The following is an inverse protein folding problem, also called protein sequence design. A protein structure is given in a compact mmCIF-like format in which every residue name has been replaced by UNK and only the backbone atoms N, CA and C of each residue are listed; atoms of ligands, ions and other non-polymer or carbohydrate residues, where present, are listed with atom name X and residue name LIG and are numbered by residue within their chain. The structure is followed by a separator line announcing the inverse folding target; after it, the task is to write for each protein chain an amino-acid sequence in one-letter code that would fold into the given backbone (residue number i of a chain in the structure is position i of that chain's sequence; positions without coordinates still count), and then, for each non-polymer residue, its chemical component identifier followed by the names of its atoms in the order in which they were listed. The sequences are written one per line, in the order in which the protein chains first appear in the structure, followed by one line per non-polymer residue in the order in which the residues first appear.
data_IF_036779446082
#
_entry.id   IF_036779446082
#
_cell.length_a   1.000
_cell.length_b   1.000
_cell.length_c   1.000
_cell.angle_alpha   90.00
_cell.angle_beta   90.00
_cell.angle_gamma   90.00
#
_symmetry.space_group_name_H-M   'P 1'
#
loop_
_entity.id
_entity.type
_entity.pdbx_description
1 polymer ?
#
# COMPACT_ATOMS: atom_id res chain seq x y z
N UNK A 1 17.53 11.98 37.74
CA UNK A 1 16.46 11.05 37.74
C UNK A 1 16.74 9.73 38.06
N UNK A 2 16.72 8.82 38.91
CA UNK A 2 17.09 7.56 39.06
C UNK A 2 16.26 6.47 38.51
N UNK A 3 16.61 5.38 37.93
CA UNK A 3 16.09 4.59 37.46
C UNK A 3 14.75 3.64 38.05
N UNK A 4 14.75 3.69 39.17
CA UNK A 4 13.68 3.53 39.89
C UNK A 4 12.12 5.02 39.84
N UNK A 5 12.38 5.61 39.67
CA UNK A 5 11.63 6.62 39.32
C UNK A 5 11.09 6.44 37.89
N UNK A 6 11.91 6.50 36.94
CA UNK A 6 11.54 6.14 35.48
C UNK A 6 10.78 5.03 35.15
N UNK A 7 10.95 3.94 36.31
CA UNK A 7 10.00 2.38 36.09
C UNK A 7 8.91 2.69 36.67
N UNK A 8 9.20 3.20 38.19
CA UNK A 8 7.08 3.63 38.41
C UNK A 8 6.65 3.91 37.65
N UNK A 9 7.40 5.62 36.79
CA UNK A 9 6.13 6.12 35.81
C UNK A 9 5.95 5.60 34.50
N UNK A 10 6.83 4.66 34.01
CA UNK A 10 6.40 3.53 33.07
C UNK A 10 5.34 2.68 33.48
N UNK A 11 5.58 1.96 34.65
CA UNK A 11 4.51 1.18 34.94
C UNK A 11 2.80 2.08 35.31
N UNK A 12 2.94 3.10 35.56
CA UNK A 12 2.07 4.12 35.59
C UNK A 12 1.41 4.28 33.98
N UNK A 13 2.29 4.84 33.67
CA UNK A 13 1.76 5.02 31.64
C UNK A 13 1.23 3.90 31.54
N UNK A 14 1.91 2.73 31.71
CA UNK A 14 1.22 1.17 31.10
C UNK A 14 -0.43 1.00 31.64
N UNK A 15 -0.52 1.12 32.87
CA UNK A 15 -1.85 1.09 33.60
C UNK A 15 -2.95 1.96 32.99
N UNK A 16 -3.01 3.27 32.81
CA UNK A 16 -3.13 4.03 31.97
C UNK A 16 -3.67 4.06 30.74
N UNK A 17 -2.49 3.46 30.20
CA UNK A 17 -3.04 2.99 28.43
C UNK A 17 -4.09 2.00 28.35
N UNK A 18 -3.78 0.72 29.44
CA UNK A 18 -4.22 -0.50 29.47
C UNK A 18 -5.70 0.04 29.63
N UNK A 19 -5.77 0.81 30.98
CA UNK A 19 -7.79 1.08 31.13
C UNK A 19 -8.27 2.51 30.38
N UNK A 20 -7.13 3.17 29.61
CA UNK A 20 -7.99 3.79 28.23
C UNK A 20 -7.68 3.25 27.11
N UNK A 21 -7.15 2.34 26.83
CA UNK A 21 -6.78 1.73 24.96
C UNK A 21 -7.75 2.27 24.09
N UNK A 22 -9.34 2.02 24.68
CA UNK A 22 -10.30 2.17 23.56
C UNK A 22 -10.67 3.24 23.47
N UNK A 23 -10.83 4.45 24.30
CA UNK A 23 -10.56 5.70 24.43
C UNK A 23 -9.65 6.47 23.36
N UNK A 24 -8.34 5.81 23.37
CA UNK A 24 -6.96 7.14 23.29
C UNK A 24 -7.06 6.32 21.56
N UNK A 25 -7.08 4.99 21.00
CA UNK A 25 -7.22 4.66 19.96
C UNK A 25 -8.23 5.15 19.42
N UNK A 26 -9.32 5.22 20.01
CA UNK A 26 -10.52 6.06 19.07
C UNK A 26 -9.92 7.89 18.77
N UNK A 27 -9.73 8.39 19.68
CA UNK A 27 -8.78 9.98 19.67
C UNK A 27 -8.08 9.84 18.50
N UNK A 28 -7.06 9.05 18.76
CA UNK A 28 -6.11 8.65 17.50
C UNK A 28 -6.52 8.67 16.03
N UNK A 29 -7.38 7.68 16.06
CA UNK A 29 -8.55 7.60 14.82
C UNK A 29 -8.86 8.81 14.60
N UNK A 30 -9.83 9.58 15.05
CA UNK A 30 -10.22 10.79 14.70
C UNK A 30 -9.44 11.55 14.52
N UNK A 31 -8.46 12.03 15.34
CA UNK A 31 -6.81 13.33 14.78
C UNK A 31 -6.69 12.69 13.96
N UNK A 32 -6.42 11.21 12.87
CA UNK A 32 -5.92 11.07 11.80
C UNK A 32 -6.95 11.24 10.89
N UNK A 33 -7.99 11.62 10.83
CA UNK A 33 -9.37 11.63 10.06
C UNK A 33 -8.96 13.35 10.04
N UNK A 34 -9.52 14.28 11.57
CA UNK A 34 -9.84 15.09 11.48
C UNK A 34 -8.42 16.15 10.52
N UNK A 35 -7.54 15.68 10.75
CA UNK A 35 -6.35 16.21 10.45
C UNK A 35 -5.29 15.82 8.94
N UNK A 36 -6.53 15.04 8.19
CA UNK A 36 -5.90 14.94 6.71
C UNK A 36 -6.05 15.74 5.99
N UNK A 37 -5.00 16.53 5.02
CA UNK A 37 -4.99 17.14 4.35
C UNK A 37 -6.60 17.18 3.01
N UNK A 38 -6.30 15.82 2.38
CA UNK A 38 -7.01 14.86 1.37
C UNK A 38 -8.06 14.07 2.47
N UNK A 39 -9.10 13.35 2.19
CA UNK A 39 -10.12 12.28 2.21
C UNK A 39 -10.37 12.03 0.77
N UNK A 40 -10.36 10.66 0.11
CA UNK A 40 -10.61 10.27 -1.13
C UNK A 40 -11.87 9.77 -0.74
N UNK A 41 -12.68 9.54 -1.69
CA UNK A 41 -14.27 8.99 -1.21
C UNK A 41 -13.94 7.61 -1.36
N UNK A 42 -14.76 7.15 -0.16
CA UNK A 42 -14.73 5.78 0.37
C UNK A 42 -15.71 5.13 -0.57
N UNK A 43 -14.73 4.11 -1.06
CA UNK A 43 -15.82 3.32 -2.95
C UNK A 43 -17.08 3.42 -1.72
N UNK A 44 -18.08 3.56 -2.77
CA UNK A 44 -19.43 3.10 -2.15
C UNK A 44 -19.59 1.66 -2.39
N UNK A 45 -20.37 1.11 -1.40
CA UNK A 45 -20.47 -0.77 -2.13
C UNK A 45 -21.78 -0.25 -2.55
N UNK A 46 -21.86 -0.90 -3.53
CA UNK A 46 -23.00 -0.81 -4.63
C UNK A 46 -24.63 -1.38 -3.60
N UNK A 47 -25.47 -1.03 -4.05
CA UNK A 47 -27.45 -2.00 -3.02
C UNK A 47 -26.57 -3.47 -3.47
N UNK A 48 -27.59 -4.05 -2.80
CA UNK A 48 -27.63 -5.18 -2.79
C UNK A 48 -27.91 -6.07 -4.70
N UNK A 49 -29.27 -5.42 -4.85
CA UNK A 49 -29.85 -5.72 -5.68
C UNK A 49 -29.26 -5.31 -6.60
N UNK A 50 -28.39 -4.28 -7.13
CA UNK A 50 -27.52 -3.93 -8.26
C UNK A 50 -26.45 -5.12 -7.95
N UNK A 51 -25.93 -5.53 -6.77
CA UNK A 51 -25.00 -6.67 -7.16
C UNK A 51 -25.85 -8.01 -7.45
N UNK A 52 -27.22 -8.38 -7.23
CA UNK A 52 -28.02 -9.17 -7.69
C UNK A 52 -27.93 -9.47 -8.77
N UNK A 53 -28.22 -8.44 -9.62
CA UNK A 53 -28.52 -8.24 -10.99
C UNK A 53 -27.35 -8.94 -11.80
N UNK A 54 -26.02 -8.61 -11.08
CA UNK A 54 -25.23 -8.86 -12.24
C UNK A 54 -25.15 -10.91 -12.21
N UNK A 55 -24.99 -10.96 -13.69
CA UNK A 55 -25.31 -12.25 -14.23
C UNK A 55 -24.04 -12.92 -13.67
N UNK A 56 -23.59 -14.43 -13.58
CA UNK A 56 -22.48 -15.38 -13.56
C UNK A 56 -22.06 -15.30 -15.15
N UNK A 57 -20.32 -15.49 -15.15
CA UNK A 57 -20.44 -15.63 -16.27
C UNK A 57 -20.17 -16.58 -17.11
N UNK A 58 -20.35 -16.87 -17.83
CA UNK A 58 -20.48 -18.38 -18.82
C UNK A 58 -19.36 -19.18 -18.64
N UNK A 59 -17.67 -18.43 -18.95
CA UNK A 59 -16.27 -19.10 -18.79
C UNK A 59 -15.74 -17.97 -17.86
N UNK A 60 -14.79 -18.56 -17.54
CA UNK A 60 -13.67 -18.01 -16.49
C UNK A 60 -12.28 -17.49 -17.23
N UNK A 61 -11.29 -16.66 -16.86
CA UNK A 61 -10.49 -16.42 -17.88
C UNK A 61 -9.14 -17.07 -17.22
N UNK A 62 -8.69 -17.94 -18.79
CA UNK A 62 -7.48 -18.68 -18.49
C UNK A 62 -6.39 -17.97 -18.06
N UNK A 63 -6.03 -17.83 -16.68
CA UNK A 63 -4.67 -17.69 -15.77
C UNK A 63 -3.86 -18.45 -15.94
N UNK A 64 -2.46 -17.92 -16.47
CA UNK A 64 -1.05 -18.26 -15.72
C UNK A 64 -0.73 -18.42 -14.26
N UNK A 65 -0.66 -19.66 -13.63
CA UNK A 65 -0.96 -19.42 -12.37
C UNK A 65 0.57 -19.49 -11.47
N UNK A 66 0.73 -18.18 -11.65
CA UNK A 66 2.22 -17.94 -10.76
C UNK A 66 2.37 -18.65 -9.45
N UNK A 67 3.43 -18.44 -8.76
CA UNK A 67 3.41 -18.85 -7.49
C UNK A 67 3.30 -17.88 -6.50
N UNK A 68 2.19 -17.98 -5.38
CA UNK A 68 2.04 -16.98 -4.83
C UNK A 68 3.31 -16.62 -4.17
N UNK A 69 4.04 -15.57 -3.62
CA UNK A 69 4.69 -14.61 -2.71
C UNK A 69 4.31 -14.99 -1.16
N UNK A 70 5.30 -15.31 -0.13
CA UNK A 70 5.03 -15.88 1.06
C UNK A 70 4.18 -15.13 2.16
N UNK A 71 4.32 -13.76 1.97
CA UNK A 71 3.38 -12.38 2.26
C UNK A 71 1.62 -12.88 1.92
N UNK A 72 1.56 -12.96 0.57
CA UNK A 72 -0.06 -13.30 -0.31
C UNK A 72 -0.40 -14.54 0.55
N UNK A 73 0.25 -15.27 0.46
CA UNK A 73 0.19 -16.76 1.48
C UNK A 73 -0.70 -16.54 3.11
N UNK A 74 0.20 -16.03 3.68
CA UNK A 74 0.15 -15.66 5.20
C UNK A 74 -1.29 -14.45 5.07
N UNK A 75 -1.34 -13.34 3.91
CA UNK A 75 -2.83 -13.01 4.11
C UNK A 75 -3.93 -13.75 3.73
N UNK A 76 -3.90 -14.92 2.95
CA UNK A 76 -5.23 -15.64 2.30
C UNK A 76 -5.44 -16.51 3.66
N UNK A 77 -4.50 -16.89 3.89
CA UNK A 77 -4.48 -17.68 5.35
C UNK A 77 -5.60 -17.17 6.57
N UNK A 78 -4.78 -15.69 7.10
CA UNK A 78 -5.40 -15.27 8.03
C UNK A 78 -7.12 -14.71 7.12
N UNK A 79 -7.10 -14.14 6.30
CA UNK A 79 -8.21 -14.04 5.86
C UNK A 79 -9.21 -15.36 5.62
N UNK A 80 -8.94 -16.65 5.31
CA UNK A 80 -9.82 -17.82 5.13
C UNK A 80 -10.15 -17.94 6.46
N UNK A 81 -9.30 -18.03 7.26
CA UNK A 81 -9.64 -18.15 9.17
C UNK A 81 -10.61 -17.73 9.48
N UNK A 82 -10.55 -15.80 9.35
CA UNK A 82 -11.37 -15.40 9.81
C UNK A 82 -12.89 -15.38 9.48
N UNK A 83 -12.93 -15.35 8.11
CA UNK A 83 -13.88 -15.61 6.51
C UNK A 83 -14.54 -17.36 7.54
N UNK A 84 -14.19 -18.13 7.34
CA UNK A 84 -14.24 -18.99 8.50
C UNK A 84 -15.25 -19.19 9.38
N UNK A 85 -14.44 -18.54 10.40
CA UNK A 85 -14.72 -18.47 11.93
C UNK A 85 -16.23 -17.20 12.24
N UNK A 86 -16.53 -16.57 11.11
CA UNK A 86 -17.42 -15.90 11.27
C UNK A 86 -18.63 -16.51 10.24
N UNK A 87 -18.81 -17.67 9.90
CA UNK A 87 -19.74 -18.22 9.31
C UNK A 87 -19.85 -19.48 10.09
N UNK A 88 -19.02 -20.10 10.57
CA UNK A 88 -19.37 -21.09 11.46
C UNK A 88 -19.29 -21.02 12.82
N UNK A 89 -18.58 -20.07 13.24
CA UNK A 89 -17.86 -19.80 14.96
C UNK A 89 -16.95 -20.35 15.25
N UNK A 90 -16.57 -21.45 14.10
CA UNK A 90 -15.35 -22.44 14.77
C UNK A 90 -13.85 -21.67 14.63
N UNK A 91 -12.93 -22.35 14.98
CA UNK A 91 -11.35 -22.13 14.55
C UNK A 91 -11.03 -22.68 13.21
N UNK A 92 -10.70 -22.24 12.19
CA UNK A 92 -10.09 -23.54 11.36
C UNK A 92 -8.96 -24.12 11.74
N UNK A 93 -8.05 -25.01 11.26
CA UNK A 93 -7.36 -26.01 11.68
C UNK A 93 -6.56 -25.69 10.79
N UNK A 94 -5.01 -25.20 11.29
CA UNK A 94 -4.09 -24.87 10.15
C UNK A 94 -3.04 -25.85 9.22
N UNK A 95 -3.40 -26.97 9.73
CA UNK A 95 -3.57 -28.36 8.90
C UNK A 95 -4.89 -28.68 7.37
N UNK A 96 -5.88 -27.64 7.29
CA UNK A 96 -7.39 -27.73 7.04
C UNK A 96 -6.91 -28.05 5.55
N UNK A 97 -7.69 -27.87 4.92
CA UNK A 97 -7.06 -28.29 3.00
C UNK A 97 -7.32 -27.35 2.33
N UNK A 98 -8.25 -26.31 2.75
CA UNK A 98 -8.03 -24.92 1.77
C UNK A 98 -6.51 -24.07 2.51
N UNK A 99 -5.87 -24.24 3.96
CA UNK A 99 -4.94 -23.85 3.96
C UNK A 99 -3.94 -24.35 3.12
N UNK A 100 -3.65 -25.59 2.75
CA UNK A 100 -2.32 -26.93 1.89
C UNK A 100 -2.93 -26.20 0.88
N UNK A 101 -4.44 -25.55 0.28
CA UNK A 101 -4.45 -25.10 -1.16
C UNK A 101 -3.72 -23.88 -0.92
N UNK A 102 -3.60 -22.85 -0.20
CA UNK A 102 -3.33 -21.42 -0.06
C UNK A 102 -1.64 -21.62 0.03
N UNK A 103 -1.19 -23.02 0.69
CA UNK A 103 0.43 -23.02 0.32
C UNK A 103 0.80 -23.65 -0.35
N UNK A 104 0.02 -24.28 -1.83
CA UNK A 104 0.60 -24.46 -2.89
C UNK A 104 0.96 -26.24 -2.90
N UNK A 105 0.63 -26.86 -1.37
CA UNK A 105 0.84 -28.27 -1.16
C UNK A 105 -0.31 -29.10 -1.72
N UNK A 106 -0.08 -30.34 -2.19
CA UNK A 106 -1.04 -31.35 -2.54
C UNK A 106 -2.53 -31.15 -0.97
N UNK A 107 -3.62 -31.30 -1.52
CA UNK A 107 -4.77 -31.33 -1.20
C UNK A 107 -5.99 -31.90 -1.32
N UNK A 108 -7.00 -32.06 -0.64
CA UNK A 108 -8.26 -32.71 -1.08
C UNK A 108 -9.50 -31.71 -1.63
N UNK A 109 -9.50 -31.49 -2.72
CA UNK A 109 -10.40 -30.32 -3.58
C UNK A 109 -11.74 -30.57 -3.07
N UNK A 110 -12.46 -31.92 -3.04
CA UNK A 110 -13.83 -32.53 -2.45
C UNK A 110 -13.87 -31.51 -1.55
N UNK A 111 -13.01 -31.86 -0.54
CA UNK A 111 -13.53 -31.86 1.32
C UNK A 111 -13.45 -30.16 1.25
N UNK A 112 -12.49 -29.27 0.45
CA UNK A 112 -12.67 -27.92 0.59
C UNK A 112 -13.62 -27.43 0.06
N UNK A 113 -14.41 -28.50 -0.95
CA UNK A 113 -15.63 -27.26 -1.82
C UNK A 113 -16.97 -28.15 -0.67
N UNK A 114 -16.82 -29.11 -0.08
CA UNK A 114 -17.77 -29.55 0.71
C UNK A 114 -18.01 -28.66 1.54
N UNK A 115 -17.01 -28.17 2.68
CA UNK A 115 -16.71 -27.13 3.25
C UNK A 115 -17.25 -25.56 3.36
N UNK A 116 -16.70 -25.07 1.98
CA UNK A 116 -16.93 -23.95 1.86
C UNK A 116 -18.10 -23.31 0.41
N UNK A 117 -18.12 -24.55 -0.04
CA UNK A 117 -19.76 -24.27 -1.18
C UNK A 117 -20.75 -23.89 -0.27
N UNK A 118 -21.36 -24.22 0.79
CA UNK A 118 -22.56 -24.12 1.50
C UNK A 118 -22.34 -22.97 2.31
N UNK A 119 -21.13 -22.40 2.53
CA UNK A 119 -21.26 -21.70 3.82
C UNK A 119 -21.23 -20.29 2.47
N UNK A 120 -20.46 -20.26 1.31
CA UNK A 120 -20.86 -19.06 -0.06
C UNK A 120 -22.09 -18.98 -0.37
N UNK A 121 -23.18 -20.24 -0.42
CA UNK A 121 -24.00 -20.12 -1.37
C UNK A 121 -25.25 -19.92 -0.06
N UNK A 122 -25.36 -20.22 0.87
CA UNK A 122 -26.46 -19.84 1.73
C UNK A 122 -26.04 -18.39 2.84
N UNK A 123 -24.83 -18.05 2.67
CA UNK A 123 -24.70 -16.46 2.84
C UNK A 123 -24.44 -15.34 2.03
N UNK A 124 -24.48 -15.53 0.27
CA UNK A 124 -23.94 -15.02 -0.71
C UNK A 124 -24.25 -13.31 -0.91
N UNK A 125 -25.86 -12.72 -0.44
CA UNK A 125 -25.64 -11.89 -0.20
C UNK A 125 -25.28 -11.10 0.96
N UNK A 126 -24.75 -11.18 2.03
CA UNK A 126 -23.92 -11.10 3.20
C UNK A 126 -22.80 -10.91 2.56
N UNK A 127 -22.17 -11.61 1.60
CA UNK A 127 -20.78 -11.92 1.65
C UNK A 127 -20.32 -10.47 0.61
N UNK A 128 -21.19 -10.65 -0.09
CA UNK A 128 -21.11 -9.70 -1.33
C UNK A 128 -21.12 -8.00 -1.22
N UNK A 129 -22.50 -8.10 0.00
CA UNK A 129 -21.81 -6.66 1.12
C UNK A 129 -20.92 -6.19 1.98
N UNK A 130 -20.45 -7.37 3.10
CA UNK A 130 -19.60 -7.39 3.99
C UNK A 130 -18.25 -7.34 3.20
N UNK A 131 -18.26 -8.05 2.20
CA UNK A 131 -16.33 -8.48 1.65
C UNK A 131 -16.45 -7.71 0.26
N UNK A 132 -17.21 -7.00 -0.72
CA UNK A 132 -17.08 -6.51 -1.81
C UNK A 132 -15.58 -5.91 -1.52
N UNK A 133 -14.82 -5.28 -1.18
CA UNK A 133 -13.53 -4.60 -1.27
C UNK A 133 -12.76 -5.65 -1.51
N UNK A 134 -12.86 -6.57 -0.87
CA UNK A 134 -11.64 -7.94 -0.66
C UNK A 134 -12.52 -9.13 -1.28
N UNK A 135 -13.76 -9.17 -2.34
CA UNK A 135 -13.82 -10.26 -2.67
C UNK A 135 -12.81 -10.99 -3.77
N UNK A 136 -11.93 -9.94 -4.02
CA UNK A 136 -11.24 -10.72 -5.17
C UNK A 136 -10.31 -11.75 -4.45
N UNK A 137 -10.00 -11.58 -2.45
CA UNK A 137 -9.37 -12.32 -1.85
C UNK A 137 -9.90 -13.96 -2.59
N UNK A 138 -11.03 -13.67 -2.14
CA UNK A 138 -12.17 -14.81 -2.21
C UNK A 138 -12.42 -15.38 -3.33
N UNK A 139 -12.44 -14.84 -4.37
CA UNK A 139 -12.42 -15.29 -5.57
C UNK A 139 -10.67 -16.05 -5.82
N UNK A 140 -9.51 -15.38 -5.55
CA UNK A 140 -8.37 -16.16 -5.40
C UNK A 140 -7.63 -17.34 -4.63
N UNK A 141 -8.69 -17.23 -3.57
CA UNK A 141 -8.86 -18.70 -2.61
C UNK A 141 -9.23 -19.59 -3.53
N UNK A 142 -10.80 -18.98 -3.69
CA UNK A 142 -11.56 -20.43 -4.42
C UNK A 142 -10.98 -20.98 -5.82
N UNK A 143 -10.45 -20.14 -6.39
CA UNK A 143 -10.10 -20.00 -7.89
C UNK A 143 -9.65 -21.57 -8.27
N UNK A 144 -9.95 -22.47 -8.97
CA UNK A 144 -9.01 -23.61 -9.11
C UNK A 144 -9.32 -24.72 -8.49
N UNK A 145 -10.59 -24.47 -7.87
CA UNK A 145 -11.33 -25.63 -6.81
C UNK A 145 -12.17 -26.71 -7.38
N UNK A 146 -12.07 -27.99 -7.65
CA UNK A 146 -12.64 -28.55 -8.43
C UNK A 146 -13.84 -28.60 -7.14
N UNK A 147 -15.36 -28.26 -7.74
CA UNK A 147 -16.59 -28.21 -7.37
C UNK A 147 -16.71 -26.81 -7.16
N UNK A 148 -15.93 -25.78 -6.57
CA UNK A 148 -16.31 -24.36 -6.42
C UNK A 148 -16.51 -23.72 -8.11
N UNK A 149 -16.65 -24.50 -9.33
CA UNK A 149 -16.35 -23.36 -10.58
C UNK A 149 -17.64 -22.71 -10.87
N UNK A 150 -18.87 -22.89 -9.88
CA UNK A 150 -20.09 -22.15 -10.00
C UNK A 150 -19.88 -20.96 -9.06
N UNK A 151 -19.55 -20.91 -8.28
CA UNK A 151 -19.24 -20.15 -6.98
C UNK A 151 -18.02 -18.75 -7.71
N UNK A 152 -17.06 -19.40 -8.55
CA UNK A 152 -16.14 -18.76 -9.12
C UNK A 152 -16.70 -17.82 -10.51
N UNK A 153 -17.60 -18.30 -10.91
CA UNK A 153 -17.92 -17.52 -12.03
C UNK A 153 -19.54 -16.58 -11.44
N UNK A 154 -19.87 -16.64 -10.51
CA UNK A 154 -20.48 -15.80 -9.72
C UNK A 154 -19.52 -14.84 -8.84
N UNK A 155 -19.02 -15.26 -8.60
CA UNK A 155 -17.80 -14.07 -7.89
C UNK A 155 -16.44 -13.29 -8.57
N UNK A 156 -16.78 -14.01 -9.87
CA UNK A 156 -15.70 -12.94 -10.65
C UNK A 156 -16.33 -11.52 -11.51
N UNK A 157 -17.20 -11.20 -11.76
CA UNK A 157 -18.11 -9.94 -12.20
C UNK A 157 -17.86 -9.53 -11.05
N UNK A 158 -18.42 -9.92 -9.98
CA UNK A 158 -18.32 -8.76 -8.46
C UNK A 158 -16.89 -8.65 -8.43
N UNK A 159 -15.62 -9.14 -8.56
CA UNK A 159 -14.54 -8.91 -8.41
C UNK A 159 -14.17 -7.86 -9.45
N UNK A 160 -14.49 -7.88 -11.29
CA UNK A 160 -14.87 -6.83 -11.75
C UNK A 160 -15.09 -5.50 -11.82
N UNK A 161 -16.32 -5.54 -11.08
CA UNK A 161 -17.32 -4.35 -10.61
C UNK A 161 -16.40 -3.72 -9.14
N UNK A 162 -15.94 -4.43 -8.38
CA UNK A 162 -15.01 -3.74 -7.66
C UNK A 162 -14.25 -3.04 -7.87
N UNK A 163 -13.20 -3.54 -8.52
CA UNK A 163 -12.02 -3.01 -9.14
C UNK A 163 -12.24 -1.77 -10.05
N UNK A 164 -13.11 -2.20 -10.97
CA UNK A 164 -13.74 -0.61 -11.44
C UNK A 164 -14.44 0.52 -10.72
N UNK A 165 -15.00 0.07 -9.33
CA UNK A 165 -15.43 1.38 -8.90
C UNK A 165 -14.27 1.98 -7.87
N UNK A 166 -13.24 1.15 -7.62
CA UNK A 166 -11.98 1.61 -7.16
C UNK A 166 -11.14 2.62 -8.16
N UNK A 167 -11.42 2.06 -9.26
CA UNK A 167 -10.05 2.94 -10.34
C UNK A 167 -10.80 4.31 -10.49
N UNK A 168 -11.96 3.73 -10.57
CA UNK A 168 -12.97 5.29 -11.05
C UNK A 168 -13.19 6.13 -9.59
N UNK A 169 -13.04 5.69 -9.13
CA UNK A 169 -12.83 6.53 -7.22
C UNK A 169 -12.05 7.37 -6.74
N UNK A 170 -10.99 6.04 -6.90
CA UNK A 170 -9.37 6.08 -6.03
C UNK A 170 -8.97 7.90 -6.15
N UNK A 171 -8.91 8.34 -7.40
CA UNK A 171 -8.91 10.13 -7.00
C UNK A 171 -9.82 10.98 -7.08
N UNK A 172 -11.26 10.74 -6.71
CA UNK A 172 -11.97 11.58 -6.06
C UNK A 172 -11.58 11.86 -4.77
N UNK A 173 -11.58 13.23 -4.82
CA UNK A 173 -11.82 13.86 -3.27
C UNK A 173 -13.64 14.11 -2.70
N UNK A 174 -13.51 13.28 -1.45
CA UNK A 174 -14.70 13.67 -0.72
C UNK A 174 -14.60 15.32 0.36
N UNK A 175 -13.24 15.18 0.50
CA UNK A 175 -12.81 16.50 1.42
C UNK A 175 -11.49 16.86 1.39
N UNK A 176 -11.42 18.22 0.20
CA UNK A 176 -10.18 18.83 0.66
C UNK A 176 -10.09 20.11 1.54
N UNK A 177 -9.08 20.20 2.48
CA UNK A 177 -8.61 20.98 3.36
C UNK A 177 -8.35 22.54 2.50
N UNK A 178 -8.32 23.61 2.80
CA UNK A 178 -8.32 24.80 2.15
C UNK A 178 -6.33 25.00 2.42
N UNK A 179 -6.17 25.26 1.42
CA UNK A 179 -4.86 25.14 0.77
C UNK A 179 -4.13 24.07 0.57
N UNK A 180 -4.78 23.00 0.84
CA UNK A 180 -3.97 21.74 0.96
C UNK A 180 -3.45 21.22 -0.37
N UNK A 181 -3.18 21.56 -1.55
CA UNK A 181 -2.57 21.54 -2.86
C UNK A 181 -1.86 22.66 -3.17
N UNK A 182 -2.15 23.55 -2.95
CA UNK A 182 -1.05 24.64 -2.77
C UNK A 182 0.26 24.92 -1.87
N UNK A 183 -0.58 24.23 -0.87
CA UNK A 183 0.41 24.75 0.33
C UNK A 183 1.89 23.58 -0.12
N UNK A 184 1.97 22.25 -0.65
CA UNK A 184 2.70 22.10 -1.30
C UNK A 184 3.44 22.14 -2.72
N UNK A 185 4.86 22.75 -2.55
CA UNK A 185 6.22 22.95 -3.40
C UNK A 185 7.16 21.78 -3.58
N UNK A 186 7.11 21.26 -4.79
CA UNK A 186 7.78 19.95 -5.51
C UNK A 186 9.44 20.79 -6.32
N UNK A 187 9.49 22.25 -6.07
CA UNK A 187 11.06 22.93 -6.14
C UNK A 187 11.81 22.36 -5.04
N UNK A 188 13.01 22.32 -5.94
CA UNK A 188 13.96 21.09 -4.67
C UNK A 188 14.36 22.08 -3.54
N UNK A 189 14.80 23.28 -4.18
CA UNK A 189 15.22 24.22 -3.02
C UNK A 189 15.13 24.15 -2.02
N UNK A 190 12.76 24.27 -2.02
CA UNK A 190 12.04 24.41 -1.13
C UNK A 190 11.86 23.26 -0.46
N UNK A 191 12.03 22.34 -0.92
CA UNK A 191 12.36 21.05 -0.01
C UNK A 191 13.33 20.78 0.55
N UNK A 192 14.38 20.90 0.31
CA UNK A 192 15.48 21.06 1.12
C UNK A 192 15.06 21.61 2.50
N UNK A 193 15.24 22.99 2.29
CA UNK A 193 14.33 23.90 3.17
C UNK A 193 13.65 23.12 4.69
N UNK A 194 12.36 22.84 3.72
CA UNK A 194 11.23 21.78 4.68
C UNK A 194 11.78 20.79 5.45
N UNK A 195 12.92 19.86 4.93
CA UNK A 195 13.80 18.61 5.56
C UNK A 195 14.54 19.42 6.70
N UNK A 196 15.25 20.28 6.40
CA UNK A 196 15.65 21.02 7.36
C UNK A 196 15.00 21.14 9.02
N UNK A 197 13.48 21.08 8.93
CA UNK A 197 12.73 21.33 9.86
C UNK A 197 12.71 19.67 10.60
N UNK A 198 13.58 18.96 9.69
CA UNK A 198 13.32 17.80 10.65
C UNK A 198 14.32 16.78 11.41
N UNK A 199 14.47 16.51 12.60
CA UNK A 199 15.62 16.12 13.30
C UNK A 199 16.71 15.39 12.70
N UNK A 200 16.30 14.39 12.29
CA UNK A 200 16.91 13.22 11.94
C UNK A 200 17.45 12.88 10.78
N UNK A 201 18.11 12.66 9.93
CA UNK A 201 18.75 12.47 8.35
C UNK A 201 17.95 10.93 7.79
N UNK A 202 17.13 10.56 8.93
CA UNK A 202 16.34 9.32 7.94
C UNK A 202 14.86 9.82 7.55
N UNK A 203 14.82 10.65 8.67
CA UNK A 203 13.35 11.21 8.31
C UNK A 203 13.41 12.30 6.82
N UNK A 204 14.74 13.04 6.90
CA UNK A 204 14.61 13.94 5.73
C UNK A 204 15.00 13.29 4.94
N UNK A 205 15.46 12.13 4.48
CA UNK A 205 15.67 11.21 3.45
C UNK A 205 14.67 10.77 3.16
N UNK A 206 13.03 10.16 4.34
CA UNK A 206 12.02 9.77 3.80
C UNK A 206 11.25 10.76 2.96
N UNK A 207 11.38 12.01 3.15
CA UNK A 207 10.69 13.12 3.08
C UNK A 207 11.24 13.53 1.63
N UNK A 208 12.18 13.93 1.43
CA UNK A 208 12.73 14.32 0.19
C UNK A 208 12.85 12.83 -1.15
N UNK A 209 13.03 11.88 -0.68
CA UNK A 209 12.27 10.69 -1.59
C UNK A 209 11.17 11.11 -2.16
N UNK A 210 10.38 10.87 -0.92
CA UNK A 210 8.72 10.67 -1.25
C UNK A 210 8.25 12.28 -2.32
N UNK A 211 9.17 13.58 -1.60
CA UNK A 211 8.64 14.64 -2.52
C UNK A 211 9.46 15.13 -4.00
N UNK A 212 10.49 14.53 -3.65
CA UNK A 212 11.19 14.90 -5.10
C UNK A 212 11.32 13.72 -6.16
N UNK A 213 11.37 12.53 -6.22
CA UNK A 213 11.28 11.57 -6.76
C UNK A 213 9.88 10.91 -6.92
N UNK A 214 8.97 11.49 -6.47
CA UNK A 214 7.61 10.85 -6.09
C UNK A 214 7.61 9.55 -6.61
N UNK A 215 8.00 8.71 -5.70
CA UNK A 215 8.13 7.21 -5.67
C UNK A 215 7.34 6.56 -4.33
N UNK A 216 7.04 5.57 -4.38
CA UNK A 216 6.23 4.92 -3.43
C UNK A 216 7.36 4.44 -2.00
N UNK A 217 6.91 4.74 -0.98
CA UNK A 217 7.83 4.15 -0.23
C UNK A 217 8.52 2.68 0.28
N UNK A 218 7.22 1.88 -0.12
CA UNK A 218 8.23 0.32 -0.57
C UNK A 218 9.13 0.26 -1.65
N UNK A 219 9.14 0.83 -2.27
CA UNK A 219 10.22 1.23 -3.39
C UNK A 219 11.77 1.83 -2.53
N UNK A 220 11.52 2.45 -1.42
CA UNK A 220 12.62 3.17 -0.86
C UNK A 220 12.84 2.47 0.64
N UNK A 221 11.96 1.56 0.92
CA UNK A 221 11.99 0.90 2.16
C UNK A 221 13.16 -0.40 1.98
N UNK A 222 12.93 -0.97 0.89
CA UNK A 222 14.24 -2.56 0.20
C UNK A 222 15.48 -1.77 -0.01
N UNK A 223 15.82 -0.29 -0.15
CA UNK A 223 16.75 0.06 -0.76
C UNK A 223 18.04 -0.30 0.05
N UNK A 224 19.13 -0.62 -1.28
CA UNK A 224 20.26 -0.35 0.14
C UNK A 224 21.41 0.18 -0.51
N UNK A 225 22.54 0.56 -0.21
CA UNK A 225 23.46 1.42 -0.24
C UNK A 225 24.77 0.64 -0.86
N UNK A 226 25.53 0.97 -2.02
CA UNK A 226 25.99 -0.14 -2.45
C UNK A 226 27.61 0.52 -2.92
N UNK A 227 28.23 0.36 -1.90
CA UNK A 227 30.00 1.06 -1.95
C UNK A 227 30.56 0.34 -3.48
N UNK A 228 31.02 1.27 -4.27
CA UNK A 228 31.73 0.92 -5.19
C UNK A 228 32.75 -0.53 -5.42
N UNK A 229 33.08 -0.31 -3.75
CA UNK A 229 34.29 -1.69 -4.10
C UNK A 229 33.37 -2.76 -3.49
N UNK A 230 32.33 -2.77 -3.43
CA UNK A 230 31.25 -4.17 -2.85
C UNK A 230 30.85 -5.04 -4.32
N UNK A 231 31.06 -4.28 -5.56
CA UNK A 231 30.80 -5.34 -6.69
C UNK A 231 31.73 -6.99 -6.60
N UNK A 232 32.77 -7.00 -5.97
CA UNK A 232 33.41 -8.04 -6.23
C UNK A 232 33.64 -9.16 -5.41
N UNK A 233 32.65 -9.23 -4.25
CA UNK A 233 32.22 -10.11 -3.32
C UNK A 233 30.76 -10.28 -3.00
N UNK A 234 30.53 -11.83 -3.64
CA UNK A 234 29.63 -12.88 -3.18
C UNK A 234 27.90 -12.41 -2.81
N UNK A 235 27.60 -11.16 -3.67
CA UNK A 235 26.15 -10.36 -3.29
C UNK A 235 24.61 -11.26 -3.95
N UNK A 236 23.95 -11.32 -2.81
CA UNK A 236 22.57 -12.09 -3.70
C UNK A 236 22.47 -11.19 -4.71
N UNK A 237 21.60 -12.12 -5.96
CA UNK A 237 21.15 -11.25 -7.38
C UNK A 237 20.61 -9.97 -6.98
N UNK A 238 21.36 -9.01 -7.55
CA UNK A 238 20.81 -7.52 -7.36
C UNK A 238 19.63 -7.25 -8.07
N UNK A 239 19.68 -8.55 -8.84
CA UNK A 239 18.04 -8.10 -9.71
C UNK A 239 16.74 -8.48 -8.98
N UNK A 240 16.94 -8.71 -7.69
CA UNK A 240 15.79 -8.34 -6.58
C UNK A 240 15.77 -7.61 -6.05
N UNK A 241 16.60 -6.93 -5.56
CA UNK A 241 16.66 -5.86 -4.29
C UNK A 241 16.83 -4.30 -5.26
N UNK A 242 16.19 -3.28 -4.91
CA UNK A 242 16.76 -2.13 -4.98
C UNK A 242 17.87 -1.61 -4.54
N UNK A 243 18.47 -0.47 -5.08
CA UNK A 243 20.08 -0.08 -4.83
C UNK A 243 20.77 0.79 -5.28
N UNK A 244 21.43 1.58 -4.90
CA UNK A 244 21.92 3.26 -5.12
C UNK A 244 23.26 2.84 -5.24
N UNK A 245 24.15 2.99 -6.44
CA UNK A 245 25.05 2.97 -6.99
C UNK A 245 25.50 4.44 -7.21
N UNK A 246 26.56 5.01 -7.04
CA UNK A 246 26.83 6.52 -7.29
C UNK A 246 25.78 7.27 -7.14
N UNK A 247 25.82 8.17 -8.12
CA UNK A 247 24.14 8.88 -8.66
C UNK A 247 23.15 8.63 -9.10
N UNK A 248 22.66 7.54 -8.83
CA UNK A 248 21.64 6.25 -9.34
C UNK A 248 21.11 5.46 -8.43
N UNK A 249 19.83 5.68 -8.49
CA UNK A 249 18.79 4.59 -7.78
C UNK A 249 18.35 3.59 -8.73
N UNK A 250 18.62 2.34 -8.60
CA UNK A 250 17.96 1.54 -9.18
C UNK A 250 17.12 0.40 -8.78
N UNK A 251 15.98 0.82 -9.51
CA UNK A 251 14.53 0.21 -8.53
C UNK A 251 14.05 -1.14 -10.03
N UNK A 252 14.74 -2.22 -9.11
CA UNK A 252 14.39 -3.30 -10.27
C UNK A 252 13.43 -4.22 -9.65
N UNK A 253 12.68 -3.92 -8.22
CA UNK A 253 11.45 -4.52 -7.75
C UNK A 253 10.08 -3.95 -8.34
N UNK A 254 9.94 -3.56 -9.57
CA UNK A 254 8.68 -2.80 -9.97
C UNK A 254 7.73 -3.94 -10.07
N UNK A 255 6.27 -3.16 -9.65
CA UNK A 255 4.67 -4.25 -10.30
C UNK A 255 5.04 -4.64 -11.75
N UNK A 256 5.86 -3.73 -12.54
CA UNK A 256 5.44 -4.34 -14.27
C UNK A 256 6.64 -4.75 -13.97
N UNK A 257 7.47 -5.58 -13.40
CA UNK A 257 8.80 -6.31 -13.75
C UNK A 257 10.25 -5.20 -14.91
N UNK A 258 9.55 -3.63 -14.60
CA UNK A 258 10.06 -2.97 -15.50
C UNK A 258 11.56 -2.82 -14.79
N UNK A 259 12.79 -2.65 -14.59
CA UNK A 259 13.95 -1.99 -13.87
C UNK A 259 13.68 -0.01 -14.29
N UNK A 260 13.53 0.21 -12.86
CA UNK A 260 13.79 1.56 -12.92
C UNK A 260 15.03 2.34 -12.52
N UNK A 261 15.64 3.54 -13.68
CA UNK A 261 16.90 3.82 -12.75
C UNK A 261 16.50 5.36 -13.09
N UNK A 262 16.74 6.06 -11.78
CA UNK A 262 16.69 7.78 -11.42
C UNK A 262 18.33 8.39 -10.77
N UNK A 263 18.08 9.61 -11.63
CA UNK A 263 19.34 10.07 -11.06
C UNK A 263 19.02 10.76 -9.97
N UNK A 264 20.08 10.88 -8.71
CA UNK A 264 19.83 11.43 -7.26
C UNK A 264 20.65 12.75 -7.33
N UNK A 265 19.75 14.02 -7.34
CA UNK A 265 21.26 15.00 -6.85
C UNK A 265 22.61 14.79 -5.98
N UNK A 266 23.03 15.87 -6.42
CA UNK A 266 24.12 15.53 -5.45
C UNK A 266 24.34 16.24 -3.49
N UNK A 267 23.08 16.52 -3.58
CA UNK A 267 22.42 17.28 -2.07
C UNK A 267 21.57 16.26 -1.80
N UNK A 268 21.28 15.19 -2.22
CA UNK A 268 20.19 13.74 -1.80
C UNK A 268 21.14 12.86 -1.41
N UNK A 269 22.24 12.84 -2.33
CA UNK A 269 23.48 11.84 -2.07
C UNK A 269 24.44 12.13 -0.65
N UNK A 270 24.61 13.19 -0.81
CA UNK A 270 24.87 13.55 0.76
C UNK A 270 24.65 13.76 2.05
N UNK A 271 22.95 13.71 1.30
CA UNK A 271 21.99 13.28 2.91
C UNK A 271 22.01 11.47 3.41
N UNK A 272 22.23 10.98 1.97
CA UNK A 272 22.40 9.62 2.00
C UNK A 272 23.07 8.99 2.39
N UNK A 273 24.35 9.86 2.53
CA UNK A 273 25.68 9.32 3.22
C UNK A 273 26.30 9.52 4.82
N UNK A 274 24.83 10.97 5.36
CA UNK A 274 25.03 11.14 6.50
C UNK A 274 24.61 9.99 7.60
N UNK A 275 23.75 8.94 6.96
CA UNK A 275 23.30 7.43 7.53
C UNK A 275 25.13 6.50 7.63
N UNK A 276 24.92 6.42 8.85
CA UNK A 276 26.18 5.93 9.28
C UNK A 276 25.75 4.63 9.33
N UNK A 277 26.97 3.69 8.55
CA UNK A 277 27.33 2.29 9.53
C UNK A 277 26.38 1.07 8.69
N UNK A 278 25.08 1.74 7.78
CA UNK A 278 24.32 0.88 7.49
C UNK A 278 23.88 0.28 6.49
N UNK A 279 23.56 -0.47 5.60
CA UNK A 279 23.37 -1.35 4.25
C UNK A 279 22.17 -0.70 4.12
N UNK A 280 21.14 -0.30 4.65
CA UNK A 280 19.82 0.46 4.13
C UNK A 280 20.11 2.03 4.18
N UNK A 281 19.65 2.95 2.86
CA UNK A 281 19.63 3.63 3.09
C UNK A 281 18.61 4.67 3.53
N UNK A 282 17.66 3.59 5.01
CA UNK A 282 17.08 4.42 6.02
C UNK A 282 17.83 3.80 7.11
N UNK A 283 18.63 3.36 7.27
CA UNK A 283 19.81 2.67 8.26
C UNK A 283 18.95 1.58 8.93
N UNK A 284 17.90 1.11 8.49
CA UNK A 284 17.57 -0.42 8.71
C UNK A 284 16.21 -0.53 8.08
N UNK A 285 15.88 -1.77 7.63
CA UNK A 285 14.82 -2.49 7.51
C UNK A 285 13.13 -2.22 8.06
N UNK A 286 12.42 -1.09 7.84
CA UNK A 286 11.19 -0.54 8.50
C UNK A 286 10.35 -1.51 7.67
N UNK A 287 9.19 -1.58 8.31
CA UNK A 287 8.08 -2.30 7.89
C UNK A 287 7.09 -0.74 7.49
N UNK A 288 6.40 -1.54 6.07
CA UNK A 288 5.52 -0.21 5.38
C UNK A 288 4.60 0.90 5.97
N UNK A 289 4.10 0.04 7.38
CA UNK A 289 3.07 0.49 8.12
C UNK A 289 3.88 1.89 9.32
N UNK A 290 4.73 1.01 9.59
CA UNK A 290 6.07 2.09 10.13
C UNK A 290 6.47 3.32 9.32
N UNK A 291 6.97 3.30 8.20
CA UNK A 291 6.90 4.42 7.22
C UNK A 291 5.89 4.89 6.86
N UNK A 292 4.71 4.79 7.14
CA UNK A 292 3.27 5.31 5.98
C UNK A 292 3.36 6.16 7.48
N UNK A 293 3.34 5.68 8.65
CA UNK A 293 2.94 6.59 10.31
C UNK A 293 4.11 7.23 10.26
N UNK A 294 5.16 7.20 9.94
CA UNK A 294 6.54 8.30 10.03
C UNK A 294 6.11 9.31 8.94
N UNK A 295 6.03 9.00 7.90
CA UNK A 295 5.85 9.72 7.01
C UNK A 295 4.45 10.96 6.98
N UNK A 296 3.68 10.38 7.67
CA UNK A 296 2.21 11.05 8.32
C UNK A 296 2.54 12.36 9.22
N UNK A 297 3.28 12.05 10.19
CA UNK A 297 4.22 12.85 11.35
C UNK A 297 5.17 13.92 10.47
N UNK A 298 6.04 13.50 9.92
CA UNK A 298 6.84 14.67 8.91
C UNK A 298 5.95 15.49 8.44
N UNK A 299 4.86 15.24 7.80
CA UNK A 299 3.79 16.22 6.93
C UNK A 299 3.07 16.88 7.58
N UNK A 300 2.64 16.52 9.14
CA UNK A 300 1.80 17.02 9.71
C UNK A 300 3.02 18.14 10.65
N UNK A 301 4.26 18.08 10.97
CA UNK A 301 5.17 19.14 11.46
C UNK A 301 5.64 19.63 10.52
N UNK A 302 5.74 19.80 8.81
CA UNK A 302 5.68 20.76 8.04
C UNK A 302 4.75 21.61 7.36
N UNK A 303 3.35 20.80 7.49
CA UNK A 303 2.84 21.23 7.07
C UNK A 303 1.60 21.68 7.77
N UNK A 304 1.72 21.76 8.72
CA UNK A 304 0.23 21.05 10.37
C UNK A 304 -0.92 20.38 9.35
N UNK A 305 -0.65 19.29 8.19
CA UNK A 305 -1.82 18.96 7.62
C UNK A 305 -0.80 17.18 7.56
N UNK A 306 -1.86 16.14 7.44
CA UNK A 306 -1.38 15.11 7.16
C UNK A 306 -1.86 14.33 5.67
N UNK A 307 -0.14 14.55 5.09
CA UNK A 307 -0.21 14.06 3.46
C UNK A 307 0.19 12.62 3.92
N UNK A 308 -0.35 11.85 3.13
CA UNK A 308 0.01 10.36 2.85
C UNK A 308 0.64 10.31 1.37
N UNK A 309 1.65 9.39 1.69
CA UNK A 309 2.56 9.09 -0.06
C UNK A 309 1.57 9.09 -1.34
N UNK A 310 0.61 8.77 -1.47
CA UNK A 310 -0.36 8.51 -2.25
C UNK A 310 -0.72 10.16 -2.57
N UNK A 311 -1.38 11.09 -1.53
CA UNK A 311 -1.43 12.56 -1.78
C UNK A 311 -0.31 13.24 -2.33
N UNK A 312 0.72 12.98 -2.12
CA UNK A 312 1.67 13.68 -2.44
C UNK A 312 2.48 13.37 -3.88
N UNK A 313 2.18 11.96 -4.34
CA UNK A 313 2.43 11.88 -5.63
C UNK A 313 0.69 12.34 -6.45
N UNK A 314 -0.09 12.21 -6.26
CA UNK A 314 -1.48 12.61 -7.26
C UNK A 314 -1.31 14.30 -6.97
N UNK A 315 -0.62 15.30 -5.69
CA UNK A 315 -0.82 16.49 -6.11
C UNK A 315 0.56 16.58 -6.39
N UNK A 316 1.38 16.55 -7.16
CA UNK A 316 2.44 16.14 -8.17
C UNK A 316 2.05 16.22 -9.38
N UNK A 317 1.34 14.71 -9.55
CA UNK A 317 0.60 14.91 -11.10
C UNK A 317 -0.25 15.40 -11.13
N UNK A 318 -0.80 16.17 -10.28
CA UNK A 318 -2.43 16.86 -10.89
C UNK A 318 -1.66 18.00 -10.67
N UNK A 319 -0.35 19.17 -10.38
CA UNK A 319 0.13 20.19 -10.47
C UNK A 319 1.08 20.19 -11.97
N UNK A 320 1.68 19.12 -12.16
CA UNK A 320 2.00 18.89 -13.85
C UNK A 320 1.40 19.35 -14.91
N UNK A 321 0.35 18.12 -14.49
CA UNK A 321 -1.05 17.95 -15.88
C UNK A 321 -1.22 19.25 -15.77
N UNK A 322 -1.93 20.34 -14.71
CA UNK A 322 -2.62 21.61 -14.86
C UNK A 322 -1.22 22.94 -15.27
N UNK A 323 -0.24 22.75 -15.32
CA UNK A 323 1.09 23.24 -15.59
C UNK A 323 0.70 22.84 -17.18
N UNK A 324 -0.31 24.70 -17.66
CA UNK A 324 -0.22 24.98 -19.15
C UNK A 324 1.23 25.06 -20.27
N UNK A 325 2.73 25.01 -19.71
CA UNK A 325 3.63 25.02 -20.28
C UNK A 325 4.24 23.60 -20.65
N UNK A 326 3.56 22.30 -19.39
CA UNK A 326 4.40 21.05 -19.75
C UNK A 326 4.01 20.64 -20.85
N UNK A 327 4.97 20.67 -21.31
CA UNK A 327 5.00 19.53 -22.96
C UNK A 327 5.06 17.81 -22.78
N UNK A 328 4.01 17.28 -23.71
CA UNK A 328 4.19 15.82 -23.76
C UNK A 328 4.72 15.19 -23.54
N UNK A 329 6.26 15.62 -23.66
CA UNK A 329 7.40 14.56 -23.86
C UNK A 329 7.75 14.78 -21.46
N UNK A 330 7.48 15.64 -21.50
CA UNK A 330 8.14 15.72 -20.41
C UNK A 330 7.07 14.97 -19.40
N UNK A 331 5.77 14.94 -19.73
CA UNK A 331 4.54 14.35 -18.85
C UNK A 331 4.88 12.85 -19.08
N UNK A 332 5.20 12.52 -20.33
CA UNK A 332 5.66 11.01 -20.62
C UNK A 332 7.07 10.33 -19.72
N UNK A 333 7.83 11.75 -19.93
CA UNK A 333 8.85 11.03 -19.26
C UNK A 333 8.91 11.23 -17.23
N UNK A 334 7.56 11.83 -16.70
CA UNK A 334 7.72 11.51 -15.33
C UNK A 334 6.49 10.75 -15.38
N UNK A 335 5.49 10.33 -16.13
CA UNK A 335 5.02 8.96 -15.73
C UNK A 335 6.13 7.28 -16.10
N UNK A 336 6.91 7.82 -16.81
CA UNK A 336 8.05 6.91 -17.11
C UNK A 336 8.71 6.51 -15.60
N UNK A 337 9.29 7.77 -15.13
CA UNK A 337 9.33 8.10 -13.70
C UNK A 337 9.10 7.71 -12.93
N UNK A 338 7.70 7.49 -12.75
CA UNK A 338 6.68 7.62 -11.49
C UNK A 338 6.35 5.36 -11.81
N UNK A 339 6.44 5.25 -12.79
CA UNK A 339 6.62 3.11 -13.46
C UNK A 339 5.16 3.39 -13.94
N UNK A 340 4.27 4.38 -14.36
CA UNK A 340 3.47 4.30 -15.17
C UNK A 340 3.36 5.01 -16.74
N UNK A 341 1.94 3.97 -17.62
CA UNK A 341 1.63 4.89 -18.68
C UNK A 341 1.22 6.09 -18.39
N UNK A 342 1.75 7.28 -19.52
CA UNK A 342 0.55 8.39 -19.47
C UNK A 342 -0.78 8.39 -19.34
N UNK A 343 -1.14 7.31 -19.62
CA UNK A 343 -2.56 7.33 -19.47
C UNK A 343 -2.96 6.79 -17.97
N UNK A 344 -2.08 6.09 -17.85
CA UNK A 344 -2.00 5.55 -16.62
C UNK A 344 -2.01 6.38 -15.23
N UNK A 345 -1.28 7.21 -15.75
CA UNK A 345 -0.72 8.35 -14.55
C UNK A 345 -2.00 9.63 -14.73
N UNK A 346 -2.34 9.49 -15.94
CA UNK A 346 -3.53 11.10 -15.85
C UNK A 346 -4.68 10.41 -14.72
N UNK A 347 -5.31 8.98 -14.82
CA UNK A 347 -5.82 8.56 -13.62
C UNK A 347 -5.62 8.95 -12.41
N UNK A 348 -4.42 9.28 -11.60
CA UNK A 348 -4.24 9.66 -10.66
C UNK A 348 -4.37 11.24 -10.34
N UNK A 349 -4.76 11.90 -11.31
CA UNK A 349 -5.51 13.68 -11.47
C UNK A 349 -6.20 13.77 -10.47
N UNK A 350 -6.46 14.33 -9.86
CA UNK A 350 -7.69 14.75 -8.39
C UNK A 350 -8.55 15.60 -8.93
N UNK A 351 -9.29 14.95 -8.64
CA UNK A 351 -10.79 15.42 -9.50
C UNK A 351 -11.38 15.60 -7.75
N UNK A 352 -11.75 17.66 -7.78
CA UNK A 352 -12.66 17.89 -6.81
C UNK A 352 -13.97 17.19 -7.11
N UNK A 353 -15.11 16.45 -6.15
CA UNK A 353 -15.91 15.84 -6.65
C UNK A 353 -17.25 17.55 -6.78
N UNK A 354 -17.84 18.00 -7.68
CA UNK A 354 -19.08 19.03 -7.58
C UNK A 354 -20.10 18.61 -6.74
#
# INVERSE_FOLDING_TARGET
MTDAKKESHRISQQKYRDKNQIKLNASRKKNRVDNKAISNIKNKIPDIEVLKAIKPVKQLPTQKTEPKQPQTKEKYIAYIKAFYKEYTGEILPDDAEIIKKINEKPYKSQITAKIFKPILVNNYDKILVKYFKTIHILFSIFRGIRGMTDEEKRLYPIVQLSKAIYQKERSNIEELKEGAVSKINFEETEVYKNAELLPNNEDKILYCFTMLLHRRLFDLQHTIKIDAAAEAADQPSLTDINYILGDKWYINKTKNKVKIVLDLSPSLMELVSKVENNKYVLGRLVDKSTLTSRFNKITMKIYNMIYTPNNIRHIYITQINNNDNATFKELKDEALKAGHTLAEQQKYIYKIAE
#
